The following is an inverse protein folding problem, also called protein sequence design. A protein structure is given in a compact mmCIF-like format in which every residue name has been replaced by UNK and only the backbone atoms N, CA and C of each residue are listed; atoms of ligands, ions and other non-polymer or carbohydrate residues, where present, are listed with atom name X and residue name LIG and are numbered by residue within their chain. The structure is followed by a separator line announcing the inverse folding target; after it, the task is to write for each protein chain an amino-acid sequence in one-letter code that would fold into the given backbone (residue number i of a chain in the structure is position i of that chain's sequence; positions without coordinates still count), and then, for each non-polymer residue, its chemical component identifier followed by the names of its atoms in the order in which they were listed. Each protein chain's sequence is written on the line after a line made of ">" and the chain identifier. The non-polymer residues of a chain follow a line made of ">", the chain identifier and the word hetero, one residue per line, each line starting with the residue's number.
data_IF_038557078966
#
_entry.id   IF_038557078966
#
_cell.length_a   1.000
_cell.length_b   1.000
_cell.length_c   1.000
_cell.angle_alpha   90.00
_cell.angle_beta   90.00
_cell.angle_gamma   90.00
#
_symmetry.space_group_name_H-M   'P 1'
#
loop_
_entity.id
_entity.type
_entity.pdbx_description
1 polymer ?
#
# COMPACT_ATOMS: atom_id res chain seq x y z
N UNK A 1 11.67 -27.36 -44.60
CA UNK A 1 10.49 -27.78 -44.51
C UNK A 1 9.01 -26.99 -43.92
N UNK A 2 8.18 -26.51 -44.76
CA UNK A 2 7.21 -25.88 -44.42
C UNK A 2 5.91 -26.58 -44.62
N UNK A 3 5.84 -27.24 -43.61
CA UNK A 3 4.45 -28.29 -43.79
C UNK A 3 3.58 -28.31 -42.52
N UNK A 4 2.79 -27.71 -42.31
CA UNK A 4 1.66 -27.72 -41.96
C UNK A 4 0.82 -26.15 -42.47
N UNK A 5 -1.09 -26.15 -42.92
CA UNK A 5 -1.34 -25.00 -43.30
C UNK A 5 -1.78 -24.67 -41.98
N UNK A 6 -0.97 -24.32 -40.95
CA UNK A 6 -1.56 -24.17 -39.67
C UNK A 6 -1.05 -22.44 -39.51
N UNK A 7 -1.76 -21.67 -38.66
CA UNK A 7 -1.02 -20.29 -38.53
C UNK A 7 -0.24 -20.32 -37.79
N UNK A 8 0.38 -19.00 -38.16
CA UNK A 8 1.71 -19.19 -36.78
C UNK A 8 1.18 -19.08 -35.00
N UNK A 9 0.28 -18.43 -34.90
CA UNK A 9 -0.58 -18.74 -33.92
C UNK A 9 -1.17 -19.67 -33.24
N UNK A 10 -1.33 -20.90 -34.60
CA UNK A 10 -1.61 -22.41 -33.86
C UNK A 10 0.01 -23.28 -33.75
N UNK A 11 0.83 -22.93 -34.29
CA UNK A 11 2.29 -23.55 -34.05
C UNK A 11 2.31 -22.76 -32.71
N UNK A 12 2.77 -21.58 -31.79
CA UNK A 12 3.06 -21.10 -31.08
C UNK A 12 1.79 -21.93 -29.68
N UNK A 13 0.69 -21.73 -30.07
CA UNK A 13 -0.86 -22.47 -29.43
C UNK A 13 0.42 -23.50 -28.82
N UNK A 14 0.07 -24.50 -30.07
CA UNK A 14 1.07 -25.92 -29.69
C UNK A 14 2.18 -25.91 -28.83
N UNK A 15 2.80 -25.38 -29.24
CA UNK A 15 4.25 -25.38 -28.72
C UNK A 15 4.29 -24.63 -26.91
N UNK A 16 3.50 -23.71 -26.95
CA UNK A 16 3.06 -23.09 -24.85
C UNK A 16 2.26 -23.47 -24.55
N UNK A 17 1.02 -25.04 -24.83
CA UNK A 17 0.20 -25.69 -24.36
C UNK A 17 -0.95 -24.50 -23.84
N UNK A 18 -0.84 -23.23 -24.86
CA UNK A 18 -2.16 -22.02 -24.75
C UNK A 18 -3.21 -22.36 -25.64
N UNK A 19 -4.46 -21.65 -25.40
CA UNK A 19 -5.63 -21.87 -26.11
C UNK A 19 -4.78 -20.67 -27.75
N UNK A 20 -5.34 -21.05 -28.74
CA UNK A 20 -5.42 -19.95 -29.89
C UNK A 20 -5.42 -19.09 -29.76
N UNK A 21 -7.19 -18.90 -28.88
CA UNK A 21 -7.38 -17.46 -28.84
C UNK A 21 -6.81 -16.39 -28.02
N UNK A 22 -6.14 -17.20 -27.14
CA UNK A 22 -4.60 -16.15 -26.05
C UNK A 22 -4.09 -15.51 -27.26
N UNK A 23 -3.29 -16.38 -27.91
CA UNK A 23 -2.00 -16.13 -28.65
C UNK A 23 -2.41 -15.38 -29.81
N UNK A 24 -3.73 -15.07 -30.75
CA UNK A 24 -4.03 -14.02 -30.79
C UNK A 24 -4.48 -12.67 -30.71
N UNK A 25 -5.21 -13.01 -29.40
CA UNK A 25 -5.47 -11.70 -28.32
C UNK A 25 -4.20 -11.10 -28.05
N UNK A 26 -3.15 -11.87 -28.21
CA UNK A 26 -1.82 -10.91 -27.81
C UNK A 26 -0.95 -10.48 -29.33
N UNK A 27 -1.09 -11.31 -29.86
CA UNK A 27 -0.58 -10.41 -31.23
C UNK A 27 -1.41 -9.49 -31.63
N UNK A 28 -2.90 -9.42 -31.73
CA UNK A 28 -3.39 -7.92 -31.33
C UNK A 28 -2.98 -6.96 -30.47
N UNK A 29 -3.23 -7.34 -29.74
CA UNK A 29 -2.59 -6.33 -28.64
C UNK A 29 -1.29 -5.61 -28.83
N UNK A 30 -0.12 -6.39 -29.29
CA UNK A 30 1.15 -6.27 -29.74
C UNK A 30 0.61 -5.32 -31.03
N UNK A 31 0.65 -5.58 -32.02
CA UNK A 31 -0.10 -4.27 -33.28
C UNK A 31 -0.86 -3.38 -32.82
N UNK A 32 -2.10 -3.45 -31.68
CA UNK A 32 -2.38 -2.51 -31.66
C UNK A 32 -1.64 -1.47 -30.62
N UNK A 33 -1.42 -1.73 -29.61
CA UNK A 33 -0.77 -0.84 -28.33
C UNK A 33 0.72 -1.15 -28.42
N UNK A 34 1.66 -2.18 -29.25
CA UNK A 34 2.62 -2.23 -28.84
C UNK A 34 3.38 -3.17 -27.75
N UNK A 35 2.45 -2.91 -26.71
CA UNK A 35 2.40 -3.30 -25.09
C UNK A 35 2.09 -5.14 -24.97
N UNK A 36 2.67 -5.96 -24.51
CA UNK A 36 2.53 -7.15 -24.45
C UNK A 36 1.59 -7.35 -22.39
N UNK A 37 2.38 -6.14 -21.95
CA UNK A 37 1.58 -6.00 -20.86
C UNK A 37 0.44 -6.69 -20.48
N UNK A 38 -0.31 -6.87 -19.60
CA UNK A 38 -1.81 -7.11 -19.01
C UNK A 38 -2.56 -5.41 -18.53
N UNK A 39 -2.97 -5.20 -18.81
CA UNK A 39 -3.89 -4.04 -18.32
C UNK A 39 -4.66 -4.22 -17.12
N UNK A 40 -3.97 -3.02 -16.10
CA UNK A 40 -4.48 -2.88 -14.88
C UNK A 40 -5.65 -3.17 -14.49
N UNK A 41 -5.68 -4.20 -14.06
CA UNK A 41 -7.71 -4.62 -13.50
C UNK A 41 -8.20 -3.18 -12.94
N UNK A 42 -9.46 -2.56 -13.49
CA UNK A 42 -9.78 -1.59 -12.91
C UNK A 42 -10.40 -2.65 -11.40
N UNK A 43 -9.94 -2.06 -10.24
CA UNK A 43 -10.22 -2.16 -8.99
C UNK A 43 -12.01 -1.55 -8.42
N UNK A 44 -12.35 -2.66 -7.62
CA UNK A 44 -13.35 -1.75 -6.65
C UNK A 44 -13.35 -0.81 -6.35
N UNK A 45 -14.64 0.23 -6.86
CA UNK A 45 -14.44 1.74 -6.68
C UNK A 45 -14.99 2.06 -5.31
N UNK A 46 -14.08 2.70 -4.65
CA UNK A 46 -13.78 3.52 -3.17
C UNK A 46 -14.98 3.73 -3.02
N UNK A 47 -15.23 3.32 -1.74
CA UNK A 47 -16.93 3.95 -1.36
C UNK A 47 -16.29 5.25 -0.66
N UNK A 48 -15.45 6.00 -0.46
CA UNK A 48 -15.37 7.51 0.18
C UNK A 48 -15.15 8.42 -1.30
N UNK A 49 -15.06 9.73 -0.73
CA UNK A 49 -14.99 10.35 -1.72
C UNK A 49 -13.79 11.10 -1.59
N UNK A 50 -12.59 12.01 -1.85
CA UNK A 50 -11.36 12.37 -2.01
C UNK A 50 -11.46 13.52 -0.49
N UNK A 51 -12.95 14.19 -0.43
CA UNK A 51 -13.20 14.91 0.37
C UNK A 51 -13.14 14.16 1.90
N UNK A 52 -13.37 12.88 1.83
CA UNK A 52 -14.11 12.49 3.29
C UNK A 52 -12.66 11.79 3.28
N UNK A 53 -11.86 11.23 2.41
CA UNK A 53 -10.50 10.89 2.32
C UNK A 53 -9.50 11.53 3.41
N UNK A 54 -9.51 13.03 2.71
CA UNK A 54 -9.07 13.88 3.87
C UNK A 54 -9.73 14.19 4.87
N UNK A 55 -10.47 14.42 5.13
CA UNK A 55 -11.45 14.12 6.95
C UNK A 55 -10.78 13.18 8.04
N UNK A 56 -11.09 12.17 6.57
CA UNK A 56 -10.54 10.70 7.90
C UNK A 56 -8.48 10.67 8.22
N UNK A 57 -8.03 11.84 7.30
CA UNK A 57 -6.97 11.64 7.33
C UNK A 57 -6.28 12.53 8.27
N UNK A 58 -7.38 13.90 8.23
CA UNK A 58 -7.31 14.97 9.48
C UNK A 58 -8.02 14.82 11.03
N UNK A 59 -8.76 13.73 10.74
CA UNK A 59 -9.12 13.47 12.00
C UNK A 59 -9.38 12.01 12.37
N UNK A 60 -8.18 11.69 12.05
CA UNK A 60 -7.72 10.17 11.96
C UNK A 60 -6.97 10.58 13.25
N UNK A 61 -7.66 9.81 14.73
CA UNK A 61 -6.54 9.97 15.95
C UNK A 61 -4.96 9.60 15.97
N UNK A 62 -4.03 10.48 16.76
CA UNK A 62 -2.38 10.56 16.48
C UNK A 62 -1.93 9.24 16.41
N UNK A 63 -2.93 7.81 17.05
CA UNK A 63 -2.08 6.40 17.57
C UNK A 63 -2.11 5.78 15.92
N UNK A 64 -2.57 6.42 14.70
CA UNK A 64 -2.32 5.77 13.63
C UNK A 64 -1.56 5.94 12.54
N UNK A 65 -1.06 7.33 12.94
CA UNK A 65 0.09 7.30 11.94
C UNK A 65 1.63 7.01 12.39
N UNK A 66 1.09 6.09 13.14
CA UNK A 66 2.50 4.97 13.34
C UNK A 66 3.06 4.06 12.30
N UNK A 67 3.22 4.42 11.67
CA UNK A 67 4.47 3.81 10.26
C UNK A 67 5.54 4.95 9.81
N UNK A 68 6.76 4.77 10.37
CA UNK A 68 7.51 5.07 10.26
C UNK A 68 8.78 6.27 10.19
N UNK A 69 8.36 7.12 10.66
CA UNK A 69 9.27 7.94 10.93
C UNK A 69 9.55 8.29 12.63
N UNK A 70 10.52 7.89 12.72
CA UNK A 70 11.29 7.92 14.16
C UNK A 70 12.07 9.21 14.35
N UNK A 71 11.41 9.99 13.94
CA UNK A 71 12.23 11.62 14.04
C UNK A 71 11.86 12.56 15.33
N UNK A 72 10.92 12.60 15.60
CA UNK A 72 10.41 13.67 16.82
C UNK A 72 10.08 13.38 18.41
N UNK A 73 10.59 11.97 18.55
CA UNK A 73 9.95 12.11 20.36
C UNK A 73 11.34 12.16 21.17
N UNK A 74 12.29 13.56 20.77
CA UNK A 74 12.74 13.87 22.01
C UNK A 74 12.37 15.39 22.30
N UNK A 75 11.22 16.13 21.47
CA UNK A 75 10.72 17.50 22.03
C UNK A 75 9.69 17.26 23.19
N UNK A 76 8.70 16.51 23.69
CA UNK A 76 7.79 16.20 24.45
C UNK A 76 7.96 16.16 26.35
N UNK A 77 9.27 15.59 26.22
CA UNK A 77 9.64 15.26 27.56
C UNK A 77 10.20 16.17 27.99
N UNK A 78 10.68 17.15 27.79
CA UNK A 78 11.94 18.40 28.36
C UNK A 78 11.46 19.42 28.39
N UNK A 79 10.16 19.94 29.00
CA UNK A 79 9.53 21.13 29.96
C UNK A 79 9.88 20.98 31.19
N UNK A 80 11.00 22.28 31.97
CA UNK A 80 11.31 21.85 33.40
C UNK A 80 10.17 22.08 34.07
N UNK A 81 9.25 22.97 33.69
CA UNK A 81 7.65 22.85 34.68
C UNK A 81 7.37 21.22 35.14
N UNK A 82 7.30 20.43 34.41
CA UNK A 82 6.68 18.96 34.61
C UNK A 82 8.08 18.42 35.51
N UNK A 83 9.59 18.22 35.68
CA UNK A 83 10.05 17.75 36.25
C UNK A 83 10.40 18.38 37.48
N UNK A 84 9.92 19.48 37.95
CA UNK A 84 9.76 20.61 38.86
C UNK A 84 8.36 20.20 39.81
N UNK A 85 7.52 19.66 39.07
CA UNK A 85 6.39 19.04 39.44
C UNK A 85 6.56 17.80 39.96
N UNK A 86 6.88 16.69 39.61
CA UNK A 86 7.09 15.30 39.99
C UNK A 86 7.92 15.68 40.75
N UNK A 87 9.16 16.64 40.85
CA UNK A 87 10.17 16.27 42.33
C UNK A 87 8.95 16.78 43.35
N UNK A 88 8.51 17.90 43.54
CA UNK A 88 7.40 18.61 44.71
C UNK A 88 6.17 17.38 44.91
N UNK A 89 6.18 16.40 44.24
CA UNK A 89 5.39 15.40 44.18
C UNK A 89 5.97 14.26 45.20
N UNK A 90 7.12 14.22 45.15
CA UNK A 90 8.41 12.46 45.63
C UNK A 90 8.65 13.42 47.16
N UNK A 91 8.01 14.03 47.51
CA UNK A 91 8.44 14.88 49.04
C UNK A 91 6.73 14.59 50.52
N UNK A 92 5.94 14.11 49.43
CA UNK A 92 4.78 13.58 50.20
C UNK A 92 4.21 12.47 50.18
N UNK A 93 4.88 11.45 50.53
CA UNK A 93 4.39 9.81 51.32
C UNK A 93 4.23 10.27 52.61
N UNK A 94 3.40 10.04 53.23
CA UNK A 94 3.70 9.69 54.77
C UNK A 94 4.32 8.42 54.70
N UNK A 95 5.44 8.23 55.50
CA UNK A 95 6.44 7.09 55.58
C UNK A 95 5.18 6.65 56.47
N UNK A 96 5.27 5.34 56.31
CA UNK A 96 4.45 4.15 56.53
C UNK A 96 4.24 3.84 58.47
N UNK A 97 3.36 3.52 58.27
CA UNK A 97 2.10 2.32 59.49
C UNK A 97 3.31 1.90 60.49
N UNK A 98 3.28 2.03 62.21
CA UNK A 98 2.74 1.23 63.33
C UNK A 98 1.36 1.79 63.65
#
# INVERSE_FOLDING_TARGET
>A
MKEAGLSAADEIAAELGLHRATVYRWIRRWEEDGKLRDRPRSGVKRKTTPQDEQRIREHSWPFHTANNDTADLEGFLNEPAEKEALRKLQHKTPTTLC
#
